data_IF_058482309435
#
_entry.id   IF_058482309435
#
_cell.length_a   1.000
_cell.length_b   1.000
_cell.length_c   1.000
_cell.angle_alpha   90.00
_cell.angle_beta   90.00
_cell.angle_gamma   90.00
#
_symmetry.space_group_name_H-M   'P 1'
#
loop_
_entity.id
_entity.type
_entity.pdbx_description
1 polymer ?
#
# COMPACT_ATOMS: atom_id res chain seq x y z
N UNK A 1 19.67 12.30 -7.38
CA UNK A 1 19.01 11.47 -6.23
C UNK A 1 18.50 10.70 -6.88
N UNK A 2 18.12 9.49 -6.91
CA UNK A 2 17.77 8.18 -7.01
C UNK A 2 16.03 8.38 -6.81
N UNK A 3 15.40 7.62 -7.45
CA UNK A 3 13.90 7.67 -7.20
C UNK A 3 13.35 6.18 -6.59
N UNK A 4 13.52 6.15 -5.34
CA UNK A 4 13.55 5.25 -4.20
C UNK A 4 12.35 5.85 -3.05
N UNK A 5 11.77 4.61 -2.97
CA UNK A 5 10.72 4.61 -1.72
C UNK A 5 11.83 4.59 -0.70
N UNK A 6 12.01 5.14 0.50
CA UNK A 6 13.06 4.80 1.48
C UNK A 6 12.59 3.62 2.44
N UNK A 7 11.68 3.06 2.57
CA UNK A 7 10.84 1.81 3.84
C UNK A 7 10.88 0.65 2.86
N UNK A 8 10.99 0.62 1.87
CA UNK A 8 10.11 -0.68 1.07
C UNK A 8 11.25 -0.66 -0.41
N UNK A 9 12.35 0.22 -0.30
CA UNK A 9 13.23 0.08 -2.00
C UNK A 9 12.31 0.33 -2.94
N UNK A 10 11.05 0.24 -2.66
CA UNK A 10 10.73 0.09 -4.36
C UNK A 10 11.90 1.14 -5.51
N UNK A 11 12.29 0.80 -6.21
CA UNK A 11 12.72 1.80 -7.68
C UNK A 11 11.59 1.41 -8.93
N UNK A 12 12.44 2.55 -9.30
CA UNK A 12 11.66 2.22 -10.83
C UNK A 12 12.30 0.88 -11.77
N UNK A 13 10.36 0.15 -12.43
CA UNK A 13 11.01 -0.76 -13.16
C UNK A 13 11.23 -0.77 -14.75
N UNK A 14 11.73 -1.43 -15.47
CA UNK A 14 11.51 -1.15 -17.04
C UNK A 14 10.71 -2.22 -17.45
N UNK A 15 9.67 -1.73 -18.29
CA UNK A 15 8.51 -2.11 -18.69
C UNK A 15 8.86 -1.52 -20.43
N UNK A 16 7.97 -2.97 -21.17
CA UNK A 16 7.49 -2.20 -22.61
C UNK A 16 6.69 -1.93 -22.63
N UNK A 17 5.98 -0.42 -23.69
CA UNK A 17 5.27 -0.14 -24.64
C UNK A 17 4.96 -0.91 -25.92
N UNK A 18 3.54 -1.43 -26.19
CA UNK A 18 3.26 -1.97 -26.92
C UNK A 18 2.48 -1.06 -27.98
N UNK A 19 2.63 -1.11 -28.79
CA UNK A 19 1.88 -0.22 -30.19
C UNK A 19 0.49 -1.17 -30.76
N UNK A 20 -0.52 0.00 -31.32
CA UNK A 20 -1.54 -1.23 -31.55
C UNK A 20 -0.92 -2.42 -32.81
N UNK A 21 0.05 -2.12 -33.62
CA UNK A 21 0.90 -3.59 -34.31
C UNK A 21 1.86 -3.93 -33.58
N UNK A 22 1.92 -4.01 -32.54
CA UNK A 22 2.61 -4.65 -31.40
C UNK A 22 4.22 -4.29 -30.75
N UNK A 23 4.67 -2.90 -32.14
CA UNK A 23 5.72 -2.57 -31.61
C UNK A 23 6.53 -2.23 -30.35
N UNK A 24 7.59 -3.00 -29.30
CA UNK A 24 7.82 -2.99 -28.51
C UNK A 24 8.96 -1.90 -28.46
N UNK A 25 8.60 -0.76 -27.32
CA UNK A 25 9.44 0.46 -26.80
C UNK A 25 9.57 0.46 -25.26
N UNK A 26 10.98 0.28 -25.22
CA UNK A 26 11.18 0.19 -23.51
C UNK A 26 10.83 1.66 -22.90
N UNK A 27 10.60 1.65 -21.88
CA UNK A 27 9.61 2.54 -20.77
C UNK A 27 10.12 1.78 -19.32
N UNK A 28 10.16 3.55 -18.70
CA UNK A 28 10.20 3.12 -16.79
C UNK A 28 8.88 2.92 -16.32
N UNK A 29 8.46 2.14 -15.71
CA UNK A 29 7.43 2.25 -14.14
C UNK A 29 8.36 2.95 -13.01
N UNK A 30 8.02 4.25 -13.04
CA UNK A 30 8.01 5.18 -11.79
C UNK A 30 7.19 4.87 -10.75
N UNK A 31 7.68 4.83 -9.49
CA UNK A 31 7.31 4.90 -8.09
C UNK A 31 6.55 6.21 -7.89
N UNK A 32 5.18 6.72 -7.50
CA UNK A 32 4.51 7.97 -7.20
C UNK A 32 5.41 7.85 -5.59
N UNK A 33 6.03 8.81 -5.58
CA UNK A 33 7.04 9.36 -4.58
C UNK A 33 6.21 10.19 -4.07
N UNK A 34 6.03 10.57 -2.40
CA UNK A 34 5.28 11.29 -2.01
C UNK A 34 6.53 11.92 -0.68
N UNK A 35 6.51 13.16 -0.32
CA UNK A 35 7.62 13.77 0.39
C UNK A 35 6.87 14.18 2.02
N UNK A 36 7.42 13.34 2.51
CA UNK A 36 6.90 13.10 3.90
C UNK A 36 7.39 13.59 5.32
N UNK A 37 7.32 14.17 6.45
CA UNK A 37 7.91 14.07 7.31
C UNK A 37 7.88 13.10 8.58
N UNK A 38 8.88 12.26 8.62
CA UNK A 38 8.52 11.40 10.01
C UNK A 38 9.83 11.80 10.63
N UNK A 39 9.54 11.66 11.97
CA UNK A 39 10.33 12.16 13.05
C UNK A 39 11.15 12.98 12.39
N UNK A 40 10.05 14.11 12.56
CA UNK A 40 11.01 15.47 12.48
C UNK A 40 12.40 15.67 10.65
N UNK A 41 12.71 14.26 10.25
CA UNK A 41 13.47 13.91 9.04
C UNK A 41 12.22 14.45 7.73
N UNK A 42 12.41 14.86 6.52
CA UNK A 42 11.94 14.89 5.31
C UNK A 42 12.44 13.52 4.72
N UNK A 43 11.53 12.51 4.44
CA UNK A 43 11.52 11.31 3.35
C UNK A 43 10.69 11.36 2.42
N UNK A 44 11.40 10.68 1.36
CA UNK A 44 10.07 10.29 -0.04
C UNK A 44 9.79 8.84 -0.25
N UNK A 45 8.26 8.64 0.08
CA UNK A 45 7.94 7.51 0.47
C UNK A 45 6.92 7.32 -0.87
N UNK A 46 6.57 6.43 -0.97
CA UNK A 46 5.58 5.94 -1.96
C UNK A 46 3.98 6.03 -1.62
N UNK A 47 2.99 6.26 -2.69
CA UNK A 47 2.18 6.97 -2.21
C UNK A 47 1.15 5.36 -1.31
N UNK A 48 1.81 4.23 -1.90
CA UNK A 48 1.23 3.40 -1.07
C UNK A 48 1.59 2.38 0.19
N UNK A 49 3.17 3.01 0.43
CA UNK A 49 3.88 3.02 1.70
C UNK A 49 2.72 3.94 2.44
N UNK A 50 2.67 4.86 2.24
CA UNK A 50 1.88 6.52 2.89
C UNK A 50 0.41 5.54 3.82
N UNK A 51 -0.10 4.86 2.71
CA UNK A 51 -1.65 4.45 2.53
C UNK A 51 -1.65 3.33 4.21
N UNK A 52 -0.42 2.52 4.08
CA UNK A 52 -0.56 1.23 4.67
C UNK A 52 -0.18 1.53 5.98
N UNK A 53 0.88 2.48 6.07
CA UNK A 53 1.75 3.32 7.29
C UNK A 53 0.48 4.31 8.26
N UNK A 54 -0.75 4.65 7.18
CA UNK A 54 -1.43 5.42 8.07
C UNK A 54 -2.43 4.51 8.39
N UNK A 55 -3.53 3.68 8.20
CA UNK A 55 -4.02 2.53 8.27
C UNK A 55 -3.60 1.40 9.33
N UNK A 56 -1.80 1.31 9.70
CA UNK A 56 -1.34 0.73 10.66
C UNK A 56 -1.47 1.43 12.16
N UNK A 57 -1.16 2.78 11.56
CA UNK A 57 -1.33 3.63 12.74
C UNK A 57 -2.78 3.65 13.49
N UNK A 58 -4.06 3.93 12.82
CA UNK A 58 -5.15 4.13 13.10
C UNK A 58 -5.44 2.20 14.00
N UNK A 59 -4.86 1.45 13.54
CA UNK A 59 -5.19 -0.12 14.01
C UNK A 59 -4.67 0.07 15.49
N UNK A 60 -3.54 0.70 15.80
CA UNK A 60 -2.76 1.11 17.02
C UNK A 60 -3.69 1.80 18.20
N UNK A 61 -4.32 2.66 17.03
CA UNK A 61 -4.69 3.38 17.71
C UNK A 61 -6.51 2.85 18.43
N UNK A 62 -6.69 2.00 17.92
CA UNK A 62 -7.87 1.36 18.34
C UNK A 62 -9.17 1.47 17.23
N UNK A 63 -8.63 2.47 16.68
CA UNK A 63 -9.65 3.43 15.95
C UNK A 63 -10.20 2.31 14.69
N UNK A 64 -9.54 1.15 14.64
CA UNK A 64 -9.96 0.16 13.13
C UNK A 64 -10.01 -1.51 13.78
N UNK A 65 -11.08 -2.22 13.85
CA UNK A 65 -10.47 -3.72 13.95
C UNK A 65 -9.69 -3.84 13.07
N UNK A 66 -8.79 -5.01 13.51
CA UNK A 66 -7.71 -5.71 13.04
C UNK A 66 -8.31 -6.74 11.87
N UNK A 67 -7.94 -7.31 10.64
CA UNK A 67 -8.38 -8.36 10.00
C UNK A 67 -8.68 -9.52 10.90
N UNK A 68 -8.00 -9.93 11.92
CA UNK A 68 -7.97 -11.07 13.04
C UNK A 68 -9.63 -10.41 13.61
N UNK A 69 -9.89 -9.55 13.95
CA UNK A 69 -11.27 -9.65 14.68
C UNK A 69 -12.30 -8.97 14.13
N UNK A 70 -12.15 -8.05 12.83
CA UNK A 70 -13.28 -8.63 11.77
C UNK A 70 -13.93 -10.44 11.63
N UNK A 71 -12.62 -10.89 10.99
CA UNK A 71 -13.00 -12.56 10.79
C UNK A 71 -13.81 -13.07 11.98
N UNK A 72 -13.30 -12.54 13.44
CA UNK A 72 -13.86 -13.41 14.45
C UNK A 72 -15.42 -12.96 14.33
N UNK A 73 -15.77 -11.73 14.66
CA UNK A 73 -16.77 -10.90 14.36
C UNK A 73 -17.83 -11.56 13.75
N UNK A 74 -17.17 -11.62 12.36
CA UNK A 74 -18.06 -12.31 11.16
C UNK A 74 -18.50 -13.41 11.60
N UNK A 75 -17.91 -14.52 11.69
CA UNK A 75 -18.00 -16.10 12.32
C UNK A 75 -18.95 -16.52 13.16
N UNK A 76 -18.90 -15.35 14.89
CA UNK A 76 -20.10 -14.92 15.41
C UNK A 76 -20.99 -14.87 14.71
N UNK A 77 -21.12 -13.54 14.32
CA UNK A 77 -22.42 -13.13 13.24
C UNK A 77 -23.08 -14.90 12.73
N UNK A 78 -22.00 -14.99 11.72
CA UNK A 78 -22.94 -16.28 11.03
C UNK A 78 -22.72 -17.47 11.93
N UNK A 79 -22.34 -17.80 13.40
CA UNK A 79 -23.22 -18.70 14.24
C UNK A 79 -24.24 -18.57 14.76
N UNK A 80 -24.95 -17.11 15.26
CA UNK A 80 -25.76 -16.64 15.54
C UNK A 80 -26.97 -16.79 14.60
N UNK A 81 -27.06 -16.48 13.47
CA UNK A 81 -27.67 -16.49 11.90
C UNK A 81 -28.39 -18.04 11.90
N UNK A 82 -27.15 -18.88 12.16
CA UNK A 82 -27.24 -20.55 11.99
C UNK A 82 -28.13 -21.14 13.09
N UNK A 83 -28.27 -20.32 14.38
CA UNK A 83 -28.68 -21.03 15.62
C UNK A 83 -30.59 -20.14 15.27
N UNK A 84 -30.46 -19.13 15.18
CA UNK A 84 -32.02 -18.78 14.19
C UNK A 84 -32.80 -19.94 13.46
#
# INVERSE_FOLDING_TARGET
MSRIDAITGKGAKSANSRSHSNIATRRRQHVNLQTVRINGRRVRVAASTLRTLRKLAKQAHGELPTKRQKKAAKKEAMATSKKQ
#
